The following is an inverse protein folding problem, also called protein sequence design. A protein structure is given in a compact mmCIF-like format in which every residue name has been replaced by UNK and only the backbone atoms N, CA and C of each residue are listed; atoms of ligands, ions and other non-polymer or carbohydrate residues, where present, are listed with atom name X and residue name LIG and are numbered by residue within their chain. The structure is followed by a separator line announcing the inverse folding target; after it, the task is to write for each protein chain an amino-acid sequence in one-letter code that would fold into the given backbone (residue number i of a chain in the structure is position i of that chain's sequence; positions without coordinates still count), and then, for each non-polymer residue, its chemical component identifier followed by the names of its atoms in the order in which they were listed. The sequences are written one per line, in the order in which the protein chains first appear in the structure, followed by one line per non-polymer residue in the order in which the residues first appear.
data_IF_399093990453
#
_entry.id   IF_399093990453
#
_cell.length_a   1.000
_cell.length_b   1.000
_cell.length_c   1.000
_cell.angle_alpha   90.00
_cell.angle_beta   90.00
_cell.angle_gamma   90.00
#
_symmetry.space_group_name_H-M   'P 1'
#
loop_
_entity.id
_entity.type
_entity.pdbx_description
1 polymer ?
#
# COMPACT_ATOMS: atom_id res chain seq x y z
N UNK A 1 -8.39 -5.16 -3.23
CA UNK A 1 -8.40 -3.76 -2.44
C UNK A 1 -7.96 -4.84 -1.60
N UNK A 2 -7.32 -3.75 -0.17
CA UNK A 2 -6.63 -4.25 1.00
C UNK A 2 -7.38 -3.42 2.30
N UNK A 3 -7.86 -3.83 3.46
CA UNK A 3 -7.52 -3.21 4.46
C UNK A 3 -6.46 -3.34 5.51
N UNK A 4 -6.01 -1.91 6.59
CA UNK A 4 -5.37 -1.62 7.43
C UNK A 4 -5.93 -2.62 8.27
N UNK A 5 -4.69 -3.16 9.24
CA UNK A 5 -3.08 -2.83 8.75
C UNK A 5 -3.23 -3.68 7.28
N UNK A 6 -2.08 -3.80 6.58
CA UNK A 6 -1.77 -4.88 5.76
C UNK A 6 -0.71 -5.73 5.96
N UNK A 7 -0.99 -6.88 5.71
CA UNK A 7 0.05 -8.00 5.07
C UNK A 7 0.35 -7.97 3.46
N UNK A 8 1.83 -8.19 3.96
CA UNK A 8 2.28 -8.63 2.58
C UNK A 8 2.51 -9.92 2.62
N UNK A 9 2.53 -11.16 1.48
CA UNK A 9 2.52 -12.27 1.31
C UNK A 9 4.11 -12.84 1.13
N UNK A 10 5.20 -13.11 2.15
CA UNK A 10 6.36 -14.06 2.18
C UNK A 10 6.39 -16.00 1.29
N UNK A 11 7.64 -15.63 1.08
CA UNK A 11 7.63 -17.16 0.57
C UNK A 11 8.48 -17.74 1.57
N UNK A 12 8.43 -19.21 1.50
CA UNK A 12 9.93 -20.15 2.02
C UNK A 12 10.37 -21.08 0.98
N UNK A 13 11.28 -20.62 0.11
CA UNK A 13 11.89 -21.83 -0.91
C UNK A 13 12.96 -22.28 0.42
N UNK A 14 12.63 -23.88 0.56
CA UNK A 14 13.42 -24.41 1.13
C UNK A 14 14.51 -25.41 0.50
N UNK A 15 14.53 -25.24 -0.34
CA UNK A 15 15.14 -26.21 -1.58
C UNK A 15 16.84 -25.83 -1.43
N UNK A 16 17.42 -27.11 -1.87
CA UNK A 16 19.38 -26.52 -1.88
C UNK A 16 19.68 -25.37 -2.94
N UNK A 17 19.28 -24.87 -3.87
CA UNK A 17 19.59 -24.61 -4.79
C UNK A 17 19.39 -23.02 -4.16
N UNK A 18 20.91 -22.26 -3.88
CA UNK A 18 21.60 -21.14 -2.86
C UNK A 18 21.23 -19.56 -3.66
N UNK A 19 20.96 -19.94 -5.59
CA UNK A 19 20.58 -19.00 -6.00
C UNK A 19 19.14 -18.43 -5.62
N UNK A 20 18.02 -19.08 -5.99
CA UNK A 20 16.84 -19.53 -5.65
C UNK A 20 16.45 -18.76 -3.80
N UNK A 21 17.54 -19.26 -3.31
CA UNK A 21 17.64 -18.98 -2.01
C UNK A 21 17.64 -17.73 -1.75
N UNK A 22 18.61 -16.85 -2.08
CA UNK A 22 19.32 -15.77 -2.12
C UNK A 22 18.19 -14.80 -2.62
N UNK A 23 17.23 -15.32 -3.55
CA UNK A 23 16.26 -14.34 -4.79
C UNK A 23 15.16 -14.13 -3.53
N UNK A 24 15.03 -15.62 -3.13
CA UNK A 24 13.47 -15.32 -2.04
C UNK A 24 13.82 -14.86 -0.87
N UNK A 25 14.85 -15.01 -0.33
CA UNK A 25 15.60 -13.61 0.94
C UNK A 25 15.59 -12.48 0.16
N UNK A 26 15.95 -12.12 -0.64
CA UNK A 26 15.54 -10.76 -1.13
C UNK A 26 14.26 -10.01 -0.82
N UNK A 27 13.85 -10.97 -2.07
CA UNK A 27 11.86 -11.00 -1.79
C UNK A 27 11.69 -10.12 -0.60
N UNK A 28 11.69 -11.45 0.26
CA UNK A 28 11.48 -11.28 1.51
C UNK A 28 11.65 -10.10 2.30
N UNK A 29 12.63 -9.66 2.09
CA UNK A 29 12.96 -8.20 2.89
C UNK A 29 12.76 -7.33 2.34
N UNK A 30 12.44 -7.11 0.75
CA UNK A 30 11.74 -5.89 0.14
C UNK A 30 10.24 -6.10 0.60
N UNK A 31 9.43 -7.27 0.63
CA UNK A 31 7.84 -7.47 1.61
C UNK A 31 7.96 -6.88 2.89
N UNK A 32 9.14 -7.02 3.66
CA UNK A 32 8.85 -6.27 4.86
C UNK A 32 9.11 -5.10 4.76
N UNK A 33 10.16 -4.10 3.91
CA UNK A 33 10.14 -3.25 4.07
C UNK A 33 8.83 -2.20 3.07
N UNK A 34 8.68 -2.53 2.42
CA UNK A 34 7.06 -2.36 1.54
C UNK A 34 6.11 -2.17 2.69
N UNK A 35 5.94 -3.68 3.74
CA UNK A 35 4.57 -3.76 4.14
C UNK A 35 5.12 -2.81 5.68
N UNK A 36 6.43 -2.25 6.10
CA UNK A 36 6.52 -1.69 7.46
C UNK A 36 6.27 -0.11 6.63
N UNK A 37 6.86 0.32 5.77
CA UNK A 37 6.60 1.59 5.21
C UNK A 37 4.87 1.94 4.82
N UNK A 38 4.31 0.87 4.50
CA UNK A 38 2.58 1.40 4.05
C UNK A 38 1.48 1.17 5.45
N UNK A 39 2.24 0.44 6.15
CA UNK A 39 1.67 0.76 7.49
C UNK A 39 1.82 1.51 8.82
N UNK A 40 3.25 1.88 8.38
CA UNK A 40 3.71 3.51 8.94
C UNK A 40 3.17 4.61 8.78
N UNK A 41 2.80 4.70 7.43
CA UNK A 41 2.18 5.97 6.58
C UNK A 41 0.86 5.84 6.92
N UNK A 42 0.10 4.78 6.51
CA UNK A 42 -1.16 4.56 7.38
C UNK A 42 -1.84 4.96 8.72
N UNK A 43 -0.63 4.41 9.43
CA UNK A 43 -0.93 4.41 10.89
C UNK A 43 -0.98 5.86 11.33
N UNK A 44 -0.38 6.97 10.61
CA UNK A 44 -0.43 8.43 10.82
C UNK A 44 -2.19 8.82 10.24
N UNK A 45 -2.61 8.89 9.04
CA UNK A 45 -3.89 8.77 8.46
C UNK A 45 -5.29 8.82 9.43
N UNK A 46 -5.99 9.13 9.04
CA UNK A 46 -7.60 9.18 9.75
C UNK A 46 -7.56 7.91 9.50
N UNK A 47 -8.77 7.41 10.50
CA UNK A 47 -9.79 6.40 10.17
C UNK A 47 -10.88 6.66 9.11
N UNK A 48 -11.21 5.61 8.65
CA UNK A 48 -12.75 5.50 7.54
C UNK A 48 -11.99 6.33 6.04
N UNK A 49 -10.58 6.01 5.44
CA UNK A 49 -9.93 6.71 4.45
C UNK A 49 -9.84 5.55 3.50
N UNK A 50 -9.61 6.15 2.39
CA UNK A 50 -8.90 5.58 1.13
C UNK A 50 -8.14 6.00 0.62
N UNK A 51 -6.76 5.23 0.33
CA UNK A 51 -5.53 5.40 -0.17
C UNK A 51 -4.73 4.77 -0.87
N UNK A 52 -4.54 5.67 -1.92
CA UNK A 52 -3.75 4.62 -3.00
C UNK A 52 -2.37 4.92 -3.06
N UNK A 53 -1.21 3.38 -3.14
CA UNK A 53 -0.37 3.90 -3.65
C UNK A 53 0.61 3.81 -4.33
N UNK A 54 1.40 4.01 -4.92
CA UNK A 54 1.81 3.53 -6.64
C UNK A 54 3.40 2.73 -6.18
N UNK A 55 3.78 1.69 -6.88
CA UNK A 55 4.54 0.87 -7.05
C UNK A 55 6.23 1.75 -7.19
N UNK A 56 5.77 2.04 -7.82
CA UNK A 56 6.88 3.59 -8.92
C UNK A 56 7.55 4.40 -7.08
N UNK A 57 6.48 4.99 -6.84
CA UNK A 57 7.29 6.12 -5.55
C UNK A 57 7.58 5.31 -4.45
N UNK A 58 6.81 3.95 -4.24
CA UNK A 58 7.19 3.08 -3.23
C UNK A 58 8.74 2.86 -3.83
N UNK A 59 8.67 2.55 -4.68
CA UNK A 59 10.36 1.68 -4.88
C UNK A 59 11.14 3.15 -4.95
N UNK A 60 11.43 4.20 -5.00
CA UNK A 60 12.04 5.34 -5.16
C UNK A 60 11.68 5.58 -3.49
N UNK A 61 10.84 6.09 -2.64
CA UNK A 61 11.11 6.20 -1.79
C UNK A 61 12.14 5.21 -0.70
N UNK A 62 12.16 3.51 -0.91
CA UNK A 62 12.98 2.68 -0.16
C UNK A 62 14.62 2.62 -0.87
N UNK A 63 14.31 3.29 -2.22
CA UNK A 63 15.51 2.96 -2.58
C UNK A 63 15.70 2.05 -3.13
N UNK A 64 14.65 0.62 -4.12
CA UNK A 64 14.80 -0.73 -3.64
C UNK A 64 13.96 -0.45 -5.29
N UNK A 65 14.43 -1.81 -5.89
CA UNK A 65 14.77 -2.10 -7.71
C UNK A 65 12.69 -2.02 -7.68
N UNK A 66 12.47 -1.28 -8.80
CA UNK A 66 11.38 -1.29 -8.80
C UNK A 66 10.52 -2.41 -9.36
N UNK A 67 11.27 -3.05 -10.49
CA UNK A 67 10.32 -4.10 -10.65
C UNK A 67 10.28 -5.27 -9.96
N UNK A 68 11.25 -5.30 -8.56
CA UNK A 68 11.04 -6.01 -6.91
C UNK A 68 9.98 -5.48 -6.15
N UNK A 69 9.37 -4.99 -6.05
CA UNK A 69 8.73 -3.58 -5.37
C UNK A 69 6.93 -3.83 -5.96
N UNK A 70 7.11 -3.84 -7.53
CA UNK A 70 6.06 -4.21 -7.92
C UNK A 70 5.82 -5.47 -8.20
N UNK A 71 6.30 -6.96 -8.20
CA UNK A 71 6.43 -7.81 -8.26
C UNK A 71 5.76 -8.19 -6.41
N UNK A 72 6.28 -7.34 -5.55
CA UNK A 72 5.74 -7.73 -4.38
C UNK A 72 4.27 -7.08 -4.01
N UNK A 73 4.07 -5.90 -4.54
CA UNK A 73 2.55 -5.10 -4.51
C UNK A 73 1.81 -6.16 -5.39
N UNK A 74 2.40 -6.07 -6.72
CA UNK A 74 1.42 -7.47 -7.27
C UNK A 74 0.96 -8.54 -6.91
N UNK A 75 1.77 -9.19 -5.97
CA UNK A 75 1.11 -10.18 -5.55
C UNK A 75 0.49 -10.43 -3.96
N UNK A 76 0.68 -9.05 -3.43
CA UNK A 76 -0.87 -8.77 -2.37
C UNK A 76 -2.09 -8.24 -2.48
N UNK A 77 -2.25 -7.46 -3.82
CA UNK A 77 -3.43 -7.21 -3.94
C UNK A 77 -3.80 -7.32 -5.54
N UNK A 78 -2.92 -7.88 -6.25
CA UNK A 78 -3.21 -8.11 -7.78
C UNK A 78 -3.07 -6.74 -8.66
N UNK A 79 -2.84 -5.70 -7.80
CA UNK A 79 -2.61 -4.25 -8.76
C UNK A 79 -1.98 -4.07 -9.69
N UNK A 80 -1.64 -3.54 -10.56
CA UNK A 80 -0.68 -3.95 -11.71
C UNK A 80 0.37 -2.18 -11.62
N UNK A 81 -0.07 -0.90 -11.02
CA UNK A 81 0.32 -0.06 -10.59
C UNK A 81 0.63 0.25 -9.77
N UNK A 82 -0.07 -0.40 -8.19
CA UNK A 82 -0.28 -0.35 -6.67
C UNK A 82 -0.97 -0.84 -6.13
N UNK A 83 -1.54 -0.09 -5.19
CA UNK A 83 -2.49 -0.71 -3.93
C UNK A 83 -3.09 0.00 -3.93
N UNK A 84 -4.41 -0.02 -3.26
CA UNK A 84 -5.51 0.68 -2.90
C UNK A 84 -6.17 -0.16 -1.41
N UNK A 85 -6.07 0.66 -0.37
CA UNK A 85 -5.92 0.59 0.77
C UNK A 85 -6.85 1.09 1.47
N UNK A 86 -8.01 0.70 2.38
CA UNK A 86 -9.21 1.15 2.79
C UNK A 86 -8.42 1.06 4.45
N UNK A 87 -8.44 2.08 4.99
CA UNK A 87 -8.54 2.51 7.14
C UNK A 87 -9.86 2.52 7.59
N UNK A 88 -10.06 1.70 8.36
CA UNK A 88 -11.17 1.14 8.59
C UNK A 88 -12.41 1.23 7.51
N UNK A 89 -13.73 1.91 8.11
CA UNK A 89 -15.04 1.28 7.11
C UNK A 89 -14.94 1.71 6.06
N UNK A 90 -15.35 0.91 5.47
CA UNK A 90 -15.30 1.25 3.97
C UNK A 90 -16.62 1.98 3.37
N UNK A 91 -17.58 2.15 3.28
CA UNK A 91 -19.07 2.65 3.52
C UNK A 91 -18.55 4.10 3.86
N UNK A 92 -18.12 4.54 5.03
CA UNK A 92 -17.74 5.54 5.77
C UNK A 92 -16.67 6.46 5.10
N UNK A 93 -15.22 5.43 4.68
CA UNK A 93 -14.66 6.34 3.53
C UNK A 93 -14.90 6.41 2.04
N UNK A 94 -15.72 5.44 1.62
CA UNK A 94 -16.63 6.11 0.83
C UNK A 94 -17.55 7.56 0.76
N UNK A 95 -17.80 7.29 1.66
CA UNK A 95 -18.98 8.90 2.15
C UNK A 95 -18.05 9.99 1.90
N UNK A 96 -16.93 10.00 3.15
CA UNK A 96 -16.09 10.78 3.25
C UNK A 96 -15.94 11.46 1.78
N UNK A 97 -15.40 10.67 0.88
CA UNK A 97 -14.71 10.46 -0.40
C UNK A 97 -15.88 11.41 -1.62
N UNK A 98 -17.07 11.36 -1.08
CA UNK A 98 -18.07 11.61 -2.16
C UNK A 98 -18.64 13.47 -1.47
N UNK A 99 -18.04 13.32 -0.47
CA UNK A 99 -18.59 14.80 0.39
C UNK A 99 -18.10 16.11 -0.42
N UNK A 100 -18.53 16.69 -1.29
CA UNK A 100 -18.02 17.80 -2.25
C UNK A 100 -17.44 18.98 -0.98
N UNK A 101 -15.97 19.12 -1.42
CA UNK A 101 -14.58 19.69 -0.39
C UNK A 101 -14.97 21.10 -0.15
N UNK A 102 -16.35 21.83 -0.55
CA UNK A 102 -16.99 23.63 0.06
C UNK A 102 -17.94 23.30 0.68
N UNK A 103 -17.81 23.53 1.57
CA UNK A 103 -19.45 24.45 1.64
C UNK A 103 -19.12 25.64 2.28
N UNK A 104 -18.39 26.21 2.09
CA UNK A 104 -17.10 27.77 3.29
C UNK A 104 -17.61 28.77 1.92
N UNK A 105 -18.20 28.95 1.19
CA UNK A 105 -18.20 29.76 -0.06
C UNK A 105 -19.82 30.46 -0.46
N UNK A 106 -20.51 29.67 -0.08
CA UNK A 106 -21.84 30.20 -0.46
C UNK A 106 -23.20 30.80 0.87
N UNK A 107 -22.38 31.89 2.30
CA UNK A 107 -23.14 32.06 3.23
C UNK A 107 -22.89 33.60 3.26
N UNK A 108 -21.99 34.18 2.95
CA UNK A 108 -21.55 35.73 2.49
C UNK A 108 -21.87 36.62 1.21
N UNK A 109 -23.68 35.82 0.94
CA UNK A 109 -24.22 37.25 0.07
C UNK A 109 -25.76 37.39 0.76
N UNK A 110 -25.94 38.24 1.77
CA UNK A 110 -27.30 38.25 2.25
C UNK A 110 -26.82 40.12 2.01
#
# INVERSE_FOLDING_TARGET
MKFYPIEVPRTGYRGANLAKQKKTYNRNRVATLVEHYINTDLSTKPNDTIHQYHSAHIAQELGEDSKLVHDVIFATDGGSNGITIVKGDYERAMEALHQPKDKTKMAEEN
#
